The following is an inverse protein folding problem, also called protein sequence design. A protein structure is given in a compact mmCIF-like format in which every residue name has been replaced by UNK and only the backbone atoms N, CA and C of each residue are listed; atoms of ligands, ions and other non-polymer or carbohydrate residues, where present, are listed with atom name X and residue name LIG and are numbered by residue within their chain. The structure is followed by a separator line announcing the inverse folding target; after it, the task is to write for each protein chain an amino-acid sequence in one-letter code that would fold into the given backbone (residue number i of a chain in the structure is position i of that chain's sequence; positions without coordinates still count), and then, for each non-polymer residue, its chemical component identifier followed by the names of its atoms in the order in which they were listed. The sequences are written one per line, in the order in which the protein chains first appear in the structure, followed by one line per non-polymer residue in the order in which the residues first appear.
data_IF_730489355077
#
_entry.id   IF_730489355077
#
_cell.length_a   1.000
_cell.length_b   1.000
_cell.length_c   1.000
_cell.angle_alpha   90.00
_cell.angle_beta   90.00
_cell.angle_gamma   90.00
#
_symmetry.space_group_name_H-M   'P 1'
#
loop_
_entity.id
_entity.type
_entity.pdbx_description
1 polymer ?
#
# COMPACT_ATOMS: atom_id res chain seq x y z
N UNK A 1 8.95 3.04 -0.68
CA UNK A 1 8.88 4.75 -1.03
C UNK A 1 10.27 4.48 -1.58
N UNK A 2 10.50 4.34 -2.77
CA UNK A 2 12.10 4.65 -3.06
C UNK A 2 13.38 5.29 -2.35
N UNK A 3 14.62 4.68 -1.88
CA UNK A 3 15.36 5.34 -0.87
C UNK A 3 15.96 6.81 -1.34
N UNK A 4 16.26 6.88 -2.00
CA UNK A 4 16.52 8.33 -3.11
C UNK A 4 15.41 9.16 -3.22
N UNK A 5 14.23 9.04 -3.04
CA UNK A 5 13.27 9.91 -2.78
C UNK A 5 13.01 10.54 -1.55
N UNK A 6 13.22 9.81 -0.51
CA UNK A 6 13.43 10.20 0.52
C UNK A 6 14.84 11.21 1.15
N UNK A 7 16.09 10.62 0.20
CA UNK A 7 17.01 11.44 0.65
C UNK A 7 16.74 13.19 -0.08
N UNK A 8 16.37 12.74 -0.80
CA UNK A 8 16.33 13.98 -2.34
C UNK A 8 15.43 15.18 -1.55
N UNK A 9 14.18 14.32 -0.78
CA UNK A 9 12.98 14.97 -0.45
C UNK A 9 13.53 15.86 0.91
N UNK A 10 14.63 14.96 1.98
CA UNK A 10 15.18 14.95 3.52
C UNK A 10 16.14 16.87 3.21
N UNK A 11 16.80 16.36 1.53
CA UNK A 11 17.95 17.25 1.62
C UNK A 11 16.99 18.95 0.93
N UNK A 12 16.13 18.78 -0.04
CA UNK A 12 15.26 19.80 -0.30
C UNK A 12 14.57 20.41 1.03
N UNK A 13 13.94 19.57 2.20
CA UNK A 13 13.08 20.52 3.14
C UNK A 13 13.94 21.03 4.02
N UNK A 14 15.35 20.60 4.32
CA UNK A 14 16.42 21.08 5.12
C UNK A 14 16.71 22.20 4.41
N UNK A 15 17.02 22.38 2.95
CA UNK A 15 17.30 23.85 2.41
C UNK A 15 16.62 24.69 2.38
N UNK A 16 15.48 24.02 2.37
CA UNK A 16 14.03 25.26 2.09
C UNK A 16 14.10 25.80 3.42
N UNK A 17 14.33 24.76 4.80
CA UNK A 17 14.02 25.50 6.08
C UNK A 17 15.33 26.77 6.26
N UNK A 18 16.62 26.09 5.97
CA UNK A 18 17.30 27.07 6.31
C UNK A 18 17.32 28.46 5.33
N UNK A 19 16.92 28.35 3.98
CA UNK A 19 16.61 29.55 3.67
C UNK A 19 15.71 30.38 4.11
N UNK A 20 14.72 29.98 4.68
CA UNK A 20 13.54 30.64 5.42
C UNK A 20 13.95 31.54 6.17
N UNK A 21 15.63 30.92 7.18
CA UNK A 21 16.26 31.63 8.25
C UNK A 21 17.54 32.84 7.67
N UNK A 22 17.76 32.43 6.63
CA UNK A 22 18.88 33.16 5.70
C UNK A 22 17.91 34.31 5.04
N UNK A 23 17.39 34.35 4.45
CA UNK A 23 16.07 35.18 3.85
C UNK A 23 15.35 36.23 5.09
N UNK A 24 15.00 35.59 6.37
CA UNK A 24 14.62 36.47 7.13
C UNK A 24 15.69 37.49 8.00
N UNK A 25 16.52 36.80 8.17
CA UNK A 25 18.03 37.86 8.34
C UNK A 25 18.64 38.79 7.67
N UNK A 26 18.50 38.40 6.25
CA UNK A 26 18.96 39.57 5.52
C UNK A 26 18.19 40.47 5.79
N UNK A 27 16.87 40.20 5.80
CA UNK A 27 15.73 41.15 5.45
C UNK A 27 15.90 42.19 6.77
N UNK A 28 16.24 41.85 7.91
CA UNK A 28 16.57 42.30 8.77
C UNK A 28 18.61 43.14 8.86
N UNK A 29 19.22 42.98 8.04
CA UNK A 29 20.63 43.68 7.92
C UNK A 29 21.67 42.72 8.93
N UNK A 30 20.64 41.48 9.46
CA UNK A 30 22.24 40.34 9.94
C UNK A 30 22.91 39.74 8.61
N UNK A 31 24.18 39.98 8.49
CA UNK A 31 24.61 38.90 8.07
C UNK A 31 25.01 37.29 8.23
N UNK A 32 25.11 36.79 7.28
CA UNK A 32 25.44 35.20 7.34
C UNK A 32 27.09 35.08 7.35
N UNK A 33 27.46 34.39 8.35
CA UNK A 33 29.03 34.30 8.88
C UNK A 33 29.58 32.81 7.70
N UNK A 34 28.78 31.05 7.81
CA UNK A 34 28.88 30.11 7.39
C UNK A 34 27.74 29.53 7.24
N UNK A 35 27.66 28.31 6.19
CA UNK A 35 26.41 27.60 6.64
C UNK A 35 27.20 26.32 7.01
N UNK A 36 26.49 25.20 7.64
CA UNK A 36 27.28 23.97 8.30
C UNK A 36 26.19 23.10 7.97
N UNK A 37 26.86 22.12 7.19
CA UNK A 37 25.75 20.71 7.20
C UNK A 37 26.87 19.66 8.01
N UNK A 38 25.72 18.88 8.52
CA UNK A 38 25.96 18.01 10.08
C UNK A 38 25.34 16.47 9.87
N UNK A 39 25.78 15.72 9.84
CA UNK A 39 25.11 14.34 10.23
C UNK A 39 24.87 13.82 11.60
N UNK A 40 23.36 14.15 12.18
CA UNK A 40 23.00 13.96 13.28
C UNK A 40 22.46 12.54 13.48
N UNK A 41 23.27 11.55 14.01
CA UNK A 41 22.99 9.85 14.14
C UNK A 41 22.71 9.65 12.73
N UNK A 42 21.70 9.45 12.19
CA UNK A 42 21.07 8.67 10.66
C UNK A 42 20.14 9.74 10.25
N UNK A 43 20.35 11.54 10.20
CA UNK A 43 19.69 12.30 9.94
C UNK A 43 20.45 13.50 9.03
N UNK A 44 20.51 13.86 8.01
CA UNK A 44 21.61 15.03 7.57
C UNK A 44 20.65 16.17 7.98
N UNK A 45 21.31 17.04 8.43
CA UNK A 45 21.39 18.57 8.88
C UNK A 45 21.73 19.72 8.70
N UNK A 46 21.41 20.57 8.56
CA UNK A 46 22.57 22.02 8.15
C UNK A 46 21.68 22.96 8.69
N UNK A 47 22.49 24.10 9.26
CA UNK A 47 22.30 25.19 10.57
C UNK A 47 23.25 25.94 9.32
N UNK A 48 22.24 27.62 9.41
CA UNK A 48 22.85 29.13 8.84
C UNK A 48 23.59 29.85 9.95
N UNK A 49 24.60 29.74 10.07
CA UNK A 49 25.30 30.60 11.49
C UNK A 49 25.23 31.80 10.99
N UNK A 50 24.22 32.92 11.70
CA UNK A 50 24.13 34.28 12.08
C UNK A 50 25.18 35.08 12.90
N UNK A 51 25.62 36.22 12.66
CA UNK A 51 26.46 37.03 13.04
C UNK A 51 25.76 36.92 14.85
N UNK A 52 26.25 36.52 15.92
CA UNK A 52 25.54 36.69 17.25
C UNK A 52 25.33 38.06 18.01
N UNK A 53 26.46 39.21 17.66
CA UNK A 53 26.46 40.56 17.94
C UNK A 53 25.18 41.19 16.83
N UNK A 54 25.36 40.83 16.31
CA UNK A 54 24.41 41.79 15.57
C UNK A 54 22.87 41.16 15.53
N UNK A 55 22.74 39.50 15.80
CA UNK A 55 21.29 39.23 16.25
C UNK A 55 21.11 39.85 17.91
N UNK A 56 21.67 39.70 18.54
CA UNK A 56 21.55 40.21 20.22
C UNK A 56 21.13 41.76 19.75
N UNK A 57 21.14 42.27 19.47
CA UNK A 57 21.15 43.80 18.89
C UNK A 57 19.66 44.09 18.39
N UNK A 58 19.11 42.82 17.98
CA UNK A 58 17.69 43.24 17.58
C UNK A 58 16.33 43.62 18.78
N UNK A 59 15.51 44.26 17.61
CA UNK A 59 14.07 44.17 18.69
C UNK A 59 13.85 42.44 18.93
N UNK A 60 13.33 42.26 19.89
CA UNK A 60 12.62 41.12 20.11
C UNK A 60 11.98 40.27 19.30
N UNK A 61 10.96 41.22 18.49
CA UNK A 61 10.02 40.87 16.91
C UNK A 61 10.72 40.25 16.39
N UNK A 62 12.00 41.36 16.10
CA UNK A 62 12.93 40.46 14.41
C UNK A 62 13.59 39.31 14.67
N UNK A 63 13.88 39.42 15.94
CA UNK A 63 14.80 38.11 16.49
C UNK A 63 13.55 37.03 16.12
N UNK A 64 12.53 37.43 16.79
CA UNK A 64 11.22 35.61 16.65
C UNK A 64 10.87 35.62 15.70
N UNK A 65 10.59 36.83 14.27
CA UNK A 65 11.01 36.35 13.35
C UNK A 65 12.01 35.51 12.67
N UNK A 66 13.34 35.70 12.52
CA UNK A 66 14.26 34.95 12.27
C UNK A 66 14.04 33.82 12.72
N UNK A 67 14.04 33.35 14.11
CA UNK A 67 13.39 32.00 14.57
C UNK A 67 12.67 31.23 13.82
N UNK A 68 11.52 31.71 13.87
CA UNK A 68 10.24 31.11 13.08
C UNK A 68 10.92 30.73 11.58
N UNK A 69 11.65 31.65 11.31
CA UNK A 69 11.46 31.59 9.83
C UNK A 69 11.64 30.09 8.95
N UNK A 70 12.46 29.57 9.41
CA UNK A 70 12.96 28.19 9.16
C UNK A 70 11.28 26.85 8.85
N UNK A 71 10.56 27.41 10.44
CA UNK A 71 9.70 25.96 10.02
C UNK A 71 8.71 27.29 9.77
N UNK A 72 8.20 28.16 9.47
CA UNK A 72 7.22 29.39 8.51
C UNK A 72 7.30 28.49 7.29
N UNK A 73 8.57 28.31 6.54
CA UNK A 73 8.79 28.26 5.20
C UNK A 73 8.58 26.57 4.94
N UNK A 74 8.66 25.96 5.75
CA UNK A 74 8.20 24.52 5.64
C UNK A 74 6.63 24.50 5.58
N UNK A 75 6.08 25.23 6.49
CA UNK A 75 4.77 25.33 6.18
C UNK A 75 4.13 25.29 4.94
N UNK A 76 5.05 26.70 4.72
CA UNK A 76 4.76 27.44 2.95
C UNK A 76 4.96 26.34 2.10
N UNK A 77 5.50 25.92 2.23
CA UNK A 77 6.26 24.18 1.61
C UNK A 77 5.46 23.19 1.16
N UNK A 78 4.82 22.81 2.64
CA UNK A 78 3.99 21.62 2.52
C UNK A 78 2.40 22.53 2.45
N UNK A 79 2.11 23.72 2.38
CA UNK A 79 0.97 23.79 1.54
C UNK A 79 1.18 23.94 0.23
N UNK A 80 2.53 24.04 -0.39
CA UNK A 80 2.64 24.26 -1.72
C UNK A 80 2.61 22.65 -2.01
N UNK A 81 3.02 21.97 -1.39
CA UNK A 81 3.01 20.56 -1.68
C UNK A 81 1.92 19.84 -1.63
N UNK A 82 0.76 20.34 -0.81
CA UNK A 82 -0.71 19.73 -0.82
C UNK A 82 -1.40 20.77 -2.21
N UNK A 83 -1.31 22.00 -2.40
CA UNK A 83 -1.84 22.41 -3.48
C UNK A 83 -1.10 21.88 -4.97
N UNK A 84 -0.44 21.63 -5.01
CA UNK A 84 0.27 20.78 -6.62
C UNK A 84 -0.10 19.43 -6.44
N UNK A 85 -0.45 18.70 -5.29
CA UNK A 85 -1.12 17.35 -5.36
C UNK A 85 -2.67 17.72 -5.94
N UNK A 86 -3.80 18.53 -5.09
CA UNK A 86 -4.52 18.78 -5.62
C UNK A 86 -4.85 18.77 -7.35
N UNK A 87 -3.83 19.77 -7.74
CA UNK A 87 -3.85 20.11 -8.89
C UNK A 87 -3.53 18.99 -9.84
N UNK A 88 -2.49 17.62 -9.44
CA UNK A 88 -2.17 16.88 -10.29
C UNK A 88 -3.17 16.42 -11.07
N UNK A 89 -4.54 16.07 -10.75
CA UNK A 89 -4.95 15.19 -12.01
C UNK A 89 -5.31 16.42 -13.10
N UNK A 90 -5.16 17.77 -13.16
CA UNK A 90 -5.59 18.53 -13.89
C UNK A 90 -4.38 19.26 -14.89
N UNK A 91 -2.77 18.61 -13.97
CA UNK A 91 -1.69 18.50 -14.96
C UNK A 91 -1.60 17.54 -15.76
N UNK A 92 -1.74 15.94 -15.08
CA UNK A 92 -1.75 15.02 -16.01
C UNK A 92 -2.72 14.89 -16.64
N UNK A 93 -4.09 14.95 -16.64
CA UNK A 93 -4.68 14.96 -17.94
C UNK A 93 -4.63 14.84 -18.96
N UNK A 94 -4.13 15.67 -19.73
CA UNK A 94 -3.74 15.87 -21.02
C UNK A 94 -2.87 14.58 -21.52
N UNK A 95 -1.99 14.23 -20.79
CA UNK A 95 -1.26 13.00 -20.96
C UNK A 95 -1.89 11.59 -20.67
N UNK A 96 -2.63 11.12 -19.81
CA UNK A 96 -2.91 10.37 -18.85
C UNK A 96 -4.46 10.62 -18.95
N UNK A 97 -4.95 9.14 -18.57
CA UNK A 97 -6.21 8.93 -18.01
C UNK A 97 -6.36 7.86 -16.70
N UNK A 98 -7.59 8.53 -16.17
CA UNK A 98 -7.93 7.99 -14.68
C UNK A 98 -8.93 7.53 -14.48
N UNK A 99 -9.06 6.24 -13.70
CA UNK A 99 -10.78 5.89 -13.51
C UNK A 99 -10.99 4.44 -14.10
N UNK A 100 -10.19 4.17 -14.97
CA UNK A 100 -10.00 2.57 -15.48
C UNK A 100 -9.15 1.52 -15.71
N UNK A 101 -9.44 1.47 -14.28
CA UNK A 101 -8.27 0.45 -13.62
C UNK A 101 -7.25 1.01 -12.75
N UNK A 102 -6.15 0.01 -12.26
CA UNK A 102 -4.92 0.63 -11.70
C UNK A 102 -3.81 -0.03 -12.74
N UNK A 103 -2.33 0.84 -13.46
CA UNK A 103 -1.57 0.49 -14.10
C UNK A 103 -0.17 -0.33 -13.05
N UNK A 104 -0.08 -1.39 -13.58
CA UNK A 104 1.32 -2.06 -12.86
C UNK A 104 2.66 -0.91 -12.95
N UNK A 105 2.63 -0.38 -11.98
CA UNK A 105 4.39 0.28 -12.27
C UNK A 105 5.22 -0.55 -11.86
N UNK A 106 5.62 -1.91 -10.90
CA UNK A 106 6.12 -2.86 -10.94
C UNK A 106 5.76 -3.68 -9.74
N UNK A 107 6.41 -4.99 -10.11
CA UNK A 107 6.17 -6.47 -9.05
C UNK A 107 7.04 -6.86 -8.84
N UNK A 108 7.09 -7.44 -7.76
CA UNK A 108 8.45 -8.05 -6.78
C UNK A 108 8.93 -9.10 -7.38
N UNK A 109 10.37 -9.70 -7.60
CA UNK A 109 10.40 -10.88 -8.30
C UNK A 109 10.30 -11.90 -7.02
N UNK A 110 10.10 -11.52 -5.68
CA UNK A 110 9.93 -12.62 -4.97
C UNK A 110 8.06 -12.99 -5.01
N UNK A 111 7.31 -12.10 -5.49
CA UNK A 111 5.94 -12.81 -5.43
C UNK A 111 5.40 -13.39 -6.20
N UNK A 112 4.70 -14.60 -6.47
CA UNK A 112 3.80 -15.42 -7.57
C UNK A 112 3.02 -14.34 -7.89
N UNK A 113 2.75 -13.20 -7.87
CA UNK A 113 2.12 -12.15 -8.74
C UNK A 113 2.80 -11.94 -10.33
N UNK A 114 4.51 -12.16 -10.26
CA UNK A 114 5.14 -12.10 -10.88
C UNK A 114 5.41 -12.58 -12.36
N UNK A 115 4.47 -14.05 -12.15
CA UNK A 115 4.55 -14.78 -13.25
C UNK A 115 3.23 -14.52 -14.37
N UNK A 116 2.13 -14.20 -13.67
CA UNK A 116 1.16 -13.72 -14.20
C UNK A 116 0.52 -12.04 -14.76
N UNK A 117 1.35 -11.22 -13.84
CA UNK A 117 0.98 -9.80 -14.27
C UNK A 117 2.64 -9.25 -14.33
N UNK A 118 2.57 -8.46 -15.60
CA UNK A 118 3.86 -7.33 -15.68
C UNK A 118 3.65 -6.07 -15.91
N UNK A 119 4.65 -5.58 -16.14
CA UNK A 119 4.49 -3.78 -15.95
C UNK A 119 4.03 -3.36 -17.52
N UNK A 120 3.71 -2.20 -16.44
CA UNK A 120 2.02 -1.70 -17.57
C UNK A 120 0.99 -2.85 -17.92
N UNK A 121 1.04 -3.99 -17.51
CA UNK A 121 -0.14 -4.18 -17.30
C UNK A 121 -1.34 -3.84 -16.39
N UNK A 122 -2.86 -3.94 -16.34
CA UNK A 122 -3.61 -3.00 -16.17
C UNK A 122 -4.78 -3.87 -15.42
N UNK A 123 -4.55 -3.29 -13.74
CA UNK A 123 -5.28 -4.16 -13.42
C UNK A 123 -6.86 -3.67 -13.13
N UNK A 124 -8.10 -4.43 -13.33
CA UNK A 124 -9.25 -4.09 -14.05
C UNK A 124 -10.54 -4.35 -12.49
N UNK A 125 -10.43 -5.37 -12.13
CA UNK A 125 -11.06 -6.20 -10.92
C UNK A 125 -10.26 -7.13 -10.01
N UNK A 126 -10.39 -6.80 -8.83
CA UNK A 126 -10.52 -8.21 -7.65
C UNK A 126 -11.75 -8.69 -7.54
N UNK A 127 -12.04 -9.79 -7.78
CA UNK A 127 -13.32 -10.27 -7.32
C UNK A 127 -14.49 -10.53 -8.10
N UNK A 128 -14.23 -9.78 -9.08
CA UNK A 128 -15.56 -8.49 -9.81
C UNK A 128 -15.81 -7.40 -9.43
N UNK A 129 -15.28 -7.11 -8.41
CA UNK A 129 -15.07 -5.77 -7.71
C UNK A 129 -14.50 -4.65 -8.73
N UNK A 130 -14.69 -4.00 -9.65
CA UNK A 130 -13.79 -2.79 -9.75
C UNK A 130 -12.99 -2.13 -9.24
N UNK A 131 -11.52 -1.97 -9.71
CA UNK A 131 -10.74 -1.16 -8.92
C UNK A 131 -10.32 -0.01 -9.62
N UNK A 132 -11.00 1.13 -8.92
CA UNK A 132 -10.20 2.35 -9.54
C UNK A 132 -9.40 3.47 -8.88
N UNK A 133 -8.95 2.96 -7.29
CA UNK A 133 -8.23 3.46 -6.42
C UNK A 133 -7.30 2.63 -6.03
N UNK A 134 -5.72 3.32 -5.85
CA UNK A 134 -4.67 2.30 -5.03
C UNK A 134 -5.37 2.34 -3.43
N UNK A 135 -6.43 2.65 -2.76
CA UNK A 135 -6.62 2.39 -1.52
C UNK A 135 -7.75 1.47 -1.75
N UNK A 136 -8.52 0.90 -2.57
CA UNK A 136 -8.91 0.09 -3.19
C UNK A 136 -8.99 -1.41 -2.61
N UNK A 137 -7.74 -1.33 -3.88
CA UNK A 137 -6.64 -2.45 -3.45
C UNK A 137 -6.12 -2.97 -2.30
N UNK A 138 -5.81 -2.04 -1.54
CA UNK A 138 -5.04 -1.62 -0.14
C UNK A 138 -6.43 -2.52 0.56
N UNK A 139 -7.59 -1.71 0.38
CA UNK A 139 -8.65 -2.03 1.58
C UNK A 139 -9.55 -3.57 1.17
N UNK A 140 -9.19 -3.92 -0.25
CA UNK A 140 -9.83 -5.37 -0.40
C UNK A 140 -8.75 -6.17 -0.07
N UNK A 141 -7.63 -5.97 -0.01
CA UNK A 141 -6.48 -7.08 0.17
C UNK A 141 -6.56 -7.20 1.56
N UNK A 142 -6.51 -5.95 2.21
CA UNK A 142 -6.58 -5.53 4.00
C UNK A 142 -7.91 -6.45 4.97
N UNK A 143 -9.33 -6.46 3.80
CA UNK A 143 -10.28 -6.74 4.50
C UNK A 143 -10.50 -8.71 4.34
N UNK A 144 -9.64 -9.36 3.22
CA UNK A 144 -9.66 -10.60 3.39
C UNK A 144 -9.30 -11.68 5.26
N UNK A 145 -8.26 -10.16 5.80
CA UNK A 145 -8.36 -10.54 6.92
C UNK A 145 -9.29 -10.42 8.07
N UNK A 146 -10.53 -9.25 7.94
CA UNK A 146 -11.30 -9.01 8.61
C UNK A 146 -12.18 -10.01 9.48
N UNK A 147 -12.83 -10.30 8.45
CA UNK A 147 -13.86 -11.71 8.68
C UNK A 147 -13.23 -12.69 9.11
N UNK A 148 -11.93 -12.78 9.27
CA UNK A 148 -11.24 -13.86 10.30
C UNK A 148 -11.44 -14.01 11.34
N UNK A 149 -12.18 -12.65 12.09
CA UNK A 149 -11.87 -12.13 13.71
C UNK A 149 -13.32 -12.42 14.38
N UNK A 150 -14.36 -12.69 13.65
CA UNK A 150 -15.58 -12.71 14.18
C UNK A 150 -16.60 -14.21 14.42
N UNK A 151 -15.68 -15.34 13.50
CA UNK A 151 -15.94 -16.60 14.09
C UNK A 151 -15.54 -16.96 15.31
N UNK A 152 -16.06 -17.07 16.57
CA UNK A 152 -15.57 -17.84 17.83
C UNK A 152 -14.23 -18.83 17.98
N UNK A 153 -13.66 -18.10 18.37
CA UNK A 153 -12.59 -18.45 19.21
C UNK A 153 -13.32 -20.21 20.29
N UNK A 154 -12.72 -21.02 19.74
CA UNK A 154 -12.83 -22.28 20.34
C UNK A 154 -11.70 -22.98 20.46
N UNK A 155 -10.92 -22.87 21.83
CA UNK A 155 -9.64 -23.80 21.91
C UNK A 155 -9.73 -25.15 22.23
N UNK A 156 -8.55 -25.70 21.62
CA UNK A 156 -8.30 -26.79 21.08
C UNK A 156 -7.31 -27.25 20.03
N UNK A 157 -5.85 -26.89 21.14
CA UNK A 157 -4.71 -27.81 20.13
C UNK A 157 -4.60 -29.10 19.29
N UNK A 158 -4.24 -28.96 18.24
CA UNK A 158 -4.10 -29.73 17.38
C UNK A 158 -3.50 -29.08 16.40
N UNK A 159 -2.46 -29.06 15.47
CA UNK A 159 -1.94 -28.34 14.47
C UNK A 159 -2.91 -29.39 13.35
N UNK A 160 -4.05 -28.16 12.67
CA UNK A 160 -4.72 -28.84 11.93
C UNK A 160 -4.55 -28.26 10.79
N UNK A 161 -4.63 -28.01 9.09
CA UNK A 161 -4.73 -27.78 8.20
C UNK A 161 -6.22 -26.47 8.26
N UNK A 162 -6.53 -25.82 9.16
CA UNK A 162 -7.52 -24.85 9.38
C UNK A 162 -8.22 -23.98 7.67
N UNK A 163 -8.99 -24.90 7.36
CA UNK A 163 -9.43 -24.37 6.23
C UNK A 163 -9.88 -22.59 6.31
N UNK A 164 -9.38 -21.85 5.84
CA UNK A 164 -9.68 -20.73 5.39
C UNK A 164 -11.30 -20.07 4.54
N UNK A 165 -12.18 -19.71 5.35
CA UNK A 165 -13.63 -19.66 5.00
C UNK A 165 -13.39 -18.48 4.12
N UNK A 166 -13.06 -18.75 2.34
CA UNK A 166 -13.56 -17.78 1.97
C UNK A 166 -14.48 -17.98 1.48
N UNK A 167 -15.45 -18.90 1.55
CA UNK A 167 -16.52 -19.58 0.89
C UNK A 167 -16.68 -19.41 -0.25
N UNK A 168 -15.53 -18.95 -1.18
CA UNK A 168 -15.74 -18.81 -2.77
C UNK A 168 -15.56 -20.08 -3.15
N UNK A 169 -16.76 -20.74 -3.83
CA UNK A 169 -16.73 -21.96 -4.62
C UNK A 169 -17.27 -21.87 -6.17
N UNK A 170 -16.93 -23.04 -6.89
CA UNK A 170 -17.30 -23.16 -8.09
C UNK A 170 -18.49 -24.23 -8.71
N UNK A 171 -19.40 -23.90 -9.33
CA UNK A 171 -19.92 -25.17 -9.68
C UNK A 171 -19.48 -25.91 -10.59
N UNK A 172 -18.92 -27.47 -10.42
CA UNK A 172 -17.98 -27.80 -10.68
C UNK A 172 -18.56 -29.00 -11.52
N UNK A 173 -19.44 -29.45 -12.78
CA UNK A 173 -19.86 -30.86 -13.19
C UNK A 173 -19.54 -32.17 -12.89
N UNK A 174 -20.00 -32.87 -12.81
CA UNK A 174 -19.64 -34.33 -11.94
C UNK A 174 -18.85 -35.42 -12.90
N UNK A 175 -18.64 -34.85 -14.13
CA UNK A 175 -17.80 -35.28 -15.49
C UNK A 175 -16.50 -35.05 -15.09
N UNK A 176 -16.10 -33.77 -14.69
CA UNK A 176 -14.85 -33.26 -14.48
C UNK A 176 -14.50 -33.79 -12.80
N UNK A 177 -15.32 -34.22 -11.99
CA UNK A 177 -15.00 -34.94 -10.66
C UNK A 177 -14.47 -35.98 -11.03
N UNK A 178 -15.28 -37.08 -11.83
CA UNK A 178 -15.02 -38.23 -12.13
C UNK A 178 -13.63 -38.68 -12.86
N UNK A 179 -12.92 -37.80 -13.85
CA UNK A 179 -11.88 -37.56 -14.42
C UNK A 179 -10.48 -36.57 -13.58
N UNK A 180 -11.06 -36.37 -12.22
CA UNK A 180 -10.03 -36.21 -11.10
C UNK A 180 -9.93 -37.43 -10.51
N UNK A 181 -11.07 -38.23 -10.19
CA UNK A 181 -10.96 -39.40 -9.10
C UNK A 181 -10.23 -40.70 -10.08
N UNK A 182 -10.50 -40.87 -11.09
CA UNK A 182 -9.24 -41.36 -12.07
C UNK A 182 -7.81 -41.09 -11.94
N UNK A 183 -7.41 -39.75 -11.99
CA UNK A 183 -6.10 -39.17 -11.69
C UNK A 183 -5.94 -39.90 -10.31
N UNK A 184 -6.22 -39.48 -9.44
CA UNK A 184 -6.02 -39.85 -7.65
C UNK A 184 -5.58 -41.24 -8.07
N UNK A 185 -6.36 -42.09 -8.59
CA UNK A 185 -6.01 -43.75 -8.85
C UNK A 185 -4.99 -43.93 -9.06
N UNK A 186 -4.45 -43.09 -10.25
CA UNK A 186 -2.94 -43.74 -11.18
C UNK A 186 -1.89 -43.67 -9.75
N UNK A 187 -1.81 -42.21 -8.79
CA UNK A 187 -0.53 -41.84 -8.53
C UNK A 187 -0.21 -42.56 -6.71
N UNK A 188 -0.72 -43.24 -6.45
CA UNK A 188 -0.31 -43.73 -5.28
C UNK A 188 0.01 -42.99 -3.78
N UNK A 189 -0.23 -41.80 -4.34
CA UNK A 189 0.29 -40.29 -3.49
C UNK A 189 -0.58 -39.35 -2.84
N UNK A 190 -0.86 -38.54 -1.91
CA UNK A 190 -1.80 -38.34 -1.09
C UNK A 190 -1.70 -36.32 -1.50
N UNK A 191 -0.99 -36.61 -2.70
CA UNK A 191 -0.71 -35.04 -2.79
C UNK A 191 -1.31 -34.77 -4.60
N UNK A 192 -1.82 -33.30 -4.52
CA UNK A 192 -2.60 -33.68 -6.00
C UNK A 192 -0.93 -33.06 -6.70
N UNK A 193 -0.45 -32.91 -7.97
CA UNK A 193 0.29 -32.92 -8.43
C UNK A 193 1.00 -31.41 -8.53
N UNK A 194 1.87 -30.47 -9.10
CA UNK A 194 2.00 -29.18 -8.48
C UNK A 194 0.86 -27.83 -9.31
N UNK A 195 0.85 -28.62 -10.50
CA UNK A 195 0.28 -27.92 -11.54
C UNK A 195 -1.49 -27.97 -10.98
N UNK A 196 -1.81 -28.63 -10.26
CA UNK A 196 -3.42 -28.72 -9.85
C UNK A 196 -3.52 -28.46 -8.30
N UNK A 197 -5.08 -27.83 -7.92
CA UNK A 197 -5.43 -27.22 -6.75
C UNK A 197 -6.60 -27.98 -5.81
N UNK A 198 -6.33 -28.40 -4.98
CA UNK A 198 -7.51 -29.53 -4.52
C UNK A 198 -8.57 -28.20 -4.16
N UNK A 199 -9.52 -28.96 -4.28
CA UNK A 199 -11.04 -28.46 -4.08
C UNK A 199 -11.69 -29.78 -3.37
N UNK A 200 -12.42 -28.96 -2.39
CA UNK A 200 -13.60 -30.18 -1.85
C UNK A 200 -14.95 -29.32 -1.70
N UNK A 201 -16.06 -30.66 -1.45
CA UNK A 201 -17.35 -30.32 -1.67
C UNK A 201 -18.21 -29.13 -0.33
N UNK A 202 -18.47 -28.19 -0.52
CA UNK A 202 -19.16 -27.22 -0.26
C UNK A 202 -20.97 -27.16 0.41
N UNK A 203 -21.01 -27.28 1.51
CA UNK A 203 -22.47 -27.17 1.36
C UNK A 203 -22.86 -25.69 2.61
N UNK A 204 -23.95 -25.50 1.64
CA UNK A 204 -24.58 -24.37 1.78
C UNK A 204 -24.99 -24.20 3.54
N UNK A 205 -25.13 -25.05 4.11
CA UNK A 205 -25.60 -24.46 5.73
C UNK A 205 -24.32 -24.33 6.66
N UNK A 206 -23.27 -23.57 5.76
CA UNK A 206 -22.32 -23.27 7.15
C UNK A 206 -21.12 -23.71 7.75
N UNK A 207 -21.14 -25.20 6.89
CA UNK A 207 -19.53 -26.38 7.31
C UNK A 207 -19.41 -26.33 5.96
N UNK A 208 -18.02 -25.85 5.54
CA UNK A 208 -16.90 -27.01 4.63
C UNK A 208 -16.79 -28.15 5.31
N UNK A 209 -17.64 -29.18 4.48
CA UNK A 209 -17.21 -30.85 5.22
C UNK A 209 -16.02 -31.16 4.94
N UNK A 210 -14.80 -30.98 5.71
CA UNK A 210 -13.27 -31.01 5.43
C UNK A 210 -12.92 -32.05 5.91
N UNK A 211 -12.47 -33.69 5.72
CA UNK A 211 -12.37 -34.68 6.55
C UNK A 211 -10.86 -34.80 7.31
N UNK A 212 -10.97 -34.62 8.99
CA UNK A 212 -9.83 -34.30 9.65
C UNK A 212 -9.64 -33.57 10.90
N UNK A 213 -9.81 -34.45 11.94
CA UNK A 213 -8.93 -35.23 12.29
C UNK A 213 -10.09 -36.20 13.75
N UNK A 214 -10.79 -37.70 13.19
CA UNK A 214 -10.58 -38.38 14.77
C UNK A 214 -9.98 -39.58 14.43
N UNK A 215 -9.54 -40.13 15.02
CA UNK A 215 -8.67 -41.71 15.12
C UNK A 215 -10.01 -41.96 15.11
N UNK A 216 -10.59 -42.92 14.32
CA UNK A 216 -11.05 -44.00 13.91
C UNK A 216 -12.13 -44.36 12.66
N UNK A 217 -11.25 -45.63 12.08
CA UNK A 217 -12.10 -46.56 10.85
C UNK A 217 -11.83 -45.80 9.84
N UNK A 218 -11.81 -46.58 8.80
CA UNK A 218 -12.67 -46.77 7.67
C UNK A 218 -12.24 -45.31 6.33
N UNK A 219 -12.07 -46.53 4.64
CA UNK A 219 -11.33 -46.54 3.73
C UNK A 219 -12.00 -45.13 2.87
N UNK A 220 -13.34 -44.38 4.33
CA UNK A 220 -14.29 -42.95 3.22
C UNK A 220 -13.78 -41.91 3.33
N UNK A 221 -12.92 -41.40 4.16
CA UNK A 221 -12.54 -40.12 4.11
C UNK A 221 -11.55 -39.66 2.81
N UNK A 222 -11.54 -40.12 2.06
CA UNK A 222 -11.03 -39.62 0.55
C UNK A 222 -11.74 -39.34 -0.62
N UNK A 223 -12.57 -39.27 0.03
CA UNK A 223 -14.06 -39.92 -1.39
C UNK A 223 -14.70 -38.17 -1.97
N UNK A 224 -14.30 -37.20 -1.14
CA UNK A 224 -14.50 -35.48 -1.63
C UNK A 224 -13.75 -34.51 -1.86
N UNK A 225 -12.42 -34.79 -1.91
CA UNK A 225 -11.47 -33.91 -2.72
C UNK A 225 -10.96 -34.11 -4.04
N UNK A 226 -10.68 -33.38 -4.80
CA UNK A 226 -10.77 -33.58 -6.49
C UNK A 226 -9.76 -32.42 -6.62
N UNK A 227 -8.57 -33.13 -7.38
CA UNK A 227 -7.54 -32.25 -7.80
C UNK A 227 -8.46 -31.47 -9.64
N UNK A 228 -8.11 -29.78 -9.24
CA UNK A 228 -8.43 -29.38 -10.93
C UNK A 228 -7.71 -28.21 -11.39
N UNK A 229 -7.71 -28.07 -12.47
CA UNK A 229 -7.17 -27.28 -13.35
C UNK A 229 -7.67 -25.64 -12.33
N UNK A 230 -6.80 -24.45 -11.58
CA UNK A 230 -7.68 -23.44 -11.56
C UNK A 230 -7.92 -22.98 -12.31
N UNK A 231 -7.53 -22.56 -13.41
CA UNK A 231 -7.37 -21.75 -14.83
C UNK A 231 -8.89 -21.83 -15.54
N UNK A 232 -9.42 -23.55 -15.01
CA UNK A 232 -10.44 -23.48 -16.22
C UNK A 232 -11.84 -23.91 -15.25
N UNK A 233 -11.59 -24.10 -13.92
CA UNK A 233 -12.41 -24.07 -12.66
C UNK A 233 -13.13 -22.42 -13.10
N UNK A 234 -12.11 -21.46 -12.46
CA UNK A 234 -12.43 -20.16 -12.24
C UNK A 234 -13.39 -19.48 -14.17
N UNK A 235 -13.53 -20.35 -14.69
CA UNK A 235 -14.56 -20.10 -15.85
C UNK A 235 -15.97 -20.32 -15.76
N UNK A 236 -15.93 -21.36 -14.67
CA UNK A 236 -17.43 -21.62 -14.37
C UNK A 236 -18.60 -21.02 -13.32
N UNK A 237 -19.72 -21.04 -13.17
CA UNK A 237 -20.29 -20.52 -12.50
C UNK A 237 -19.91 -20.13 -11.00
N UNK A 238 -20.35 -19.25 -10.48
CA UNK A 238 -19.72 -18.69 -9.03
C UNK A 238 -20.85 -19.45 -8.20
N UNK A 239 -20.26 -19.99 -7.12
CA UNK A 239 -21.25 -20.91 -5.82
C UNK A 239 -20.33 -20.57 -4.39
N UNK A 240 -21.72 -20.41 -3.32
CA UNK A 240 -20.87 -20.04 -2.06
C UNK A 240 -21.06 -18.80 -1.68
N UNK A 241 -21.05 -18.81 -0.29
CA UNK A 241 -21.47 -17.05 0.19
C UNK A 241 -20.18 -16.28 0.43
N UNK A 242 -18.87 -16.61 -0.01
CA UNK A 242 -17.90 -15.73 0.18
C UNK A 242 -17.73 -14.44 -0.93
N UNK A 243 -18.49 -14.54 -2.32
CA UNK A 243 -18.53 -13.54 -3.36
C UNK A 243 -18.99 -12.46 -3.12
N UNK A 244 -18.63 -11.55 -2.92
CA UNK A 244 -18.66 -9.83 -2.78
C UNK A 244 -19.71 -9.30 -3.86
N UNK A 245 -20.52 -8.68 -3.65
CA UNK A 245 -21.63 -7.86 -4.74
C UNK A 245 -22.58 -8.85 -5.60
N UNK A 246 -23.01 -9.67 -4.53
CA UNK A 246 -24.44 -10.28 -5.25
C UNK A 246 -25.21 -10.18 -4.03
N UNK A 247 -25.70 -8.47 -4.07
CA UNK A 247 -26.55 -8.30 -2.97
C UNK A 247 -28.14 -9.22 -3.61
N UNK A 248 -28.48 -9.78 -2.22
CA UNK A 248 -30.10 -10.59 -2.15
C UNK A 248 -29.89 -11.72 -3.44
N UNK A 249 -29.90 -12.62 -3.35
CA UNK A 249 -30.14 -13.74 -3.71
C UNK A 249 -29.86 -15.47 -3.02
N UNK A 250 -30.57 -16.14 -2.27
CA UNK A 250 -30.52 -17.43 -1.29
C UNK A 250 -30.61 -18.72 -2.68
N UNK A 251 -30.45 -18.16 -3.69
CA UNK A 251 -29.86 -18.75 -5.34
C UNK A 251 -28.72 -19.22 -5.57
N UNK A 252 -27.83 -18.32 -4.84
CA UNK A 252 -26.05 -18.53 -5.32
C UNK A 252 -25.37 -20.03 -4.85
N UNK A 253 -26.36 -20.21 -4.04
CA UNK A 253 -25.39 -21.69 -3.31
C UNK A 253 -26.04 -22.46 -3.59
N UNK A 254 -27.07 -22.83 -5.04
CA UNK A 254 -27.38 -23.93 -6.07
C UNK A 254 -27.02 -23.95 -7.12
N UNK A 255 -26.15 -25.13 -7.62
CA UNK A 255 -25.19 -25.28 -8.66
C UNK A 255 -26.60 -25.95 -9.29
N UNK A 256 -26.36 -26.54 -10.59
CA UNK A 256 -27.49 -27.03 -11.99
C UNK A 256 -27.50 -28.85 -11.47
N UNK A 257 -28.80 -29.35 -11.23
CA UNK A 257 -28.77 -31.06 -10.93
C UNK A 257 -27.78 -32.10 -11.15
N UNK A 258 -26.60 -31.34 -11.69
CA UNK A 258 -25.42 -32.76 -12.23
C UNK A 258 -24.06 -31.55 -11.97
N UNK A 259 -24.21 -30.33 -10.85
CA UNK A 259 -22.98 -29.89 -10.68
C UNK A 259 -23.11 -29.70 -9.31
N UNK A 260 -21.72 -29.89 -8.33
CA UNK A 260 -21.45 -29.77 -7.35
C UNK A 260 -20.71 -28.15 -6.57
N UNK A 261 -21.18 -27.70 -5.56
CA UNK A 261 -20.44 -26.38 -5.47
C UNK A 261 -18.87 -26.97 -4.63
N UNK A 262 -17.55 -26.63 -5.57
CA UNK A 262 -16.43 -26.66 -4.89
C UNK A 262 -15.64 -26.02 -4.74
N UNK A 263 -15.19 -25.68 -3.14
CA UNK A 263 -14.20 -24.86 -2.73
C UNK A 263 -12.76 -25.29 -2.45
N UNK A 264 -11.79 -24.21 -2.66
CA UNK A 264 -10.49 -24.50 -2.86
C UNK A 264 -10.10 -25.15 -1.42
N UNK A 265 -9.07 -26.17 -1.14
CA UNK A 265 -8.50 -26.21 -0.22
C UNK A 265 -7.43 -25.28 0.07
N UNK A 266 -7.69 -24.40 1.02
CA UNK A 266 -6.49 -23.46 1.38
C UNK A 266 -5.32 -23.63 2.77
N UNK A 267 -4.18 -23.51 2.56
CA UNK A 267 -3.37 -23.45 3.75
C UNK A 267 -3.79 -22.04 5.03
N UNK A 268 -3.93 -22.67 6.00
CA UNK A 268 -4.46 -21.47 6.87
C UNK A 268 -3.57 -19.89 7.02
N UNK A 269 -4.21 -18.73 6.53
CA UNK A 269 -3.81 -17.39 5.84
C UNK A 269 -3.64 -17.28 4.89
N UNK A 270 -3.39 -18.60 4.29
CA UNK A 270 -4.04 -17.91 2.55
C UNK A 270 -5.28 -17.20 2.12
N UNK A 271 -5.28 -17.11 1.10
CA UNK A 271 -6.65 -16.29 0.35
C UNK A 271 -6.45 -17.08 -0.97
N UNK A 272 -8.06 -16.97 -1.41
CA UNK A 272 -8.03 -17.22 -2.99
C UNK A 272 -8.59 -15.98 -3.50
N UNK A 273 -7.74 -15.34 -4.23
CA UNK A 273 -8.76 -14.10 -5.41
C UNK A 273 -8.57 -13.98 -6.64
N UNK A 274 -9.09 -14.08 -7.41
CA UNK A 274 -9.33 -13.44 -8.63
C UNK A 274 -9.10 -12.24 -8.92
N UNK A 275 -7.95 -12.31 -10.07
CA UNK A 275 -7.74 -11.31 -10.57
C UNK A 275 -7.65 -10.62 -12.33
N UNK A 276 -8.97 -9.66 -12.84
CA UNK A 276 -8.95 -9.61 -14.07
C UNK A 276 -8.15 -8.16 -14.22
N UNK A 277 -7.31 -8.69 -15.69
CA UNK A 277 -6.33 -7.57 -16.13
C UNK A 277 -6.16 -7.34 -17.36
N UNK A 278 -5.69 -6.02 -18.41
CA UNK A 278 -5.74 -5.94 -19.30
C UNK A 278 -3.92 -5.46 -19.71
N UNK A 279 -4.14 -5.68 -21.03
CA UNK A 279 -2.74 -5.73 -22.01
C UNK A 279 -2.92 -4.43 -22.64
N UNK A 280 -3.30 -3.09 -22.59
CA UNK A 280 -3.54 -2.27 -23.54
C UNK A 280 -2.23 -1.86 -24.31
N UNK A 281 -1.49 -2.11 -23.81
CA UNK A 281 -0.45 -1.86 -24.62
C UNK A 281 0.78 -2.94 -25.27
N UNK A 282 -0.11 -3.91 -25.27
CA UNK A 282 0.49 -5.41 -25.98
C UNK A 282 0.57 -5.15 -27.88
N UNK A 283 1.50 -5.42 -28.00
CA UNK A 283 1.89 -5.24 -29.29
C UNK A 283 0.58 -6.02 -30.29
N UNK A 284 0.11 -7.48 -29.49
CA UNK A 284 -1.22 -8.00 -30.58
C UNK A 284 -2.24 -6.93 -30.09
N UNK A 285 -2.92 -6.25 -29.01
CA UNK A 285 -3.76 -5.70 -28.42
C UNK A 285 -3.52 -4.55 -29.64
N UNK A 286 -2.46 -3.71 -29.86
CA UNK A 286 -2.55 -2.49 -30.10
C UNK A 286 -2.90 -2.94 -31.97
N UNK A 287 -2.30 -3.78 -32.44
CA UNK A 287 -2.57 -4.59 -34.00
C UNK A 287 -4.78 -4.65 -33.69
N UNK A 288 -4.88 -5.24 -32.73
CA UNK A 288 -6.63 -5.83 -33.17
C UNK A 288 -7.51 -4.16 -32.94
N UNK A 289 -7.03 -3.29 -32.03
CA UNK A 289 -7.34 -1.69 -32.12
C UNK A 289 -6.93 -0.91 -33.14
N UNK A 290 -5.98 -1.11 -34.25
CA UNK A 290 -5.88 -0.86 -35.63
C UNK A 290 -6.80 -0.94 -36.57
N UNK A 291 -7.03 -2.48 -36.50
CA UNK A 291 -8.25 -3.49 -37.30
C UNK A 291 -9.75 -2.80 -37.42
N UNK A 292 -10.29 -2.72 -35.63
CA UNK A 292 -11.36 -2.60 -35.41
C UNK A 292 -11.55 -1.19 -35.64
N UNK A 293 -11.63 -0.39 -36.98
CA UNK A 293 -12.27 0.51 -37.32
C UNK A 293 -12.80 -0.15 -38.49
N UNK A 294 -12.87 -1.28 -38.99
CA UNK A 294 -13.45 -2.00 -40.04
C UNK A 294 -13.89 -3.29 -39.44
N UNK A 295 -15.39 -3.33 -38.55
CA UNK A 295 -16.52 -4.10 -38.47
C UNK A 295 -17.17 -4.17 -36.97
N UNK A 296 -18.38 -4.68 -37.07
CA UNK A 296 -19.17 -4.61 -35.94
C UNK A 296 -18.64 -5.64 -34.65
N UNK A 297 -18.00 -5.27 -33.93
CA UNK A 297 -18.30 -6.48 -32.74
C UNK A 297 -19.46 -7.58 -32.81
N UNK A 298 -19.81 -8.72 -33.20
CA UNK A 298 -20.38 -9.54 -32.66
C UNK A 298 -19.49 -11.20 -33.42
N UNK A 299 -19.39 -11.73 -31.74
CA UNK A 299 -18.99 -13.23 -31.97
C UNK A 299 -18.21 -12.96 -30.67
N UNK A 300 -18.55 -13.56 -29.55
CA UNK A 300 -17.98 -14.24 -28.31
C UNK A 300 -16.98 -15.70 -28.57
N UNK A 301 -16.23 -15.62 -29.62
CA UNK A 301 -15.56 -16.71 -29.32
C UNK A 301 -14.65 -16.99 -28.01
N UNK A 302 -14.48 -18.25 -27.53
CA UNK A 302 -13.86 -18.54 -26.31
C UNK A 302 -12.75 -18.90 -26.24
N UNK A 303 -11.74 -18.17 -26.96
CA UNK A 303 -10.23 -17.84 -26.99
C UNK A 303 -10.03 -17.23 -25.72
N UNK A 304 -8.98 -17.28 -25.32
CA UNK A 304 -8.35 -16.05 -24.14
C UNK A 304 -7.90 -15.13 -24.75
N UNK A 305 -8.35 -13.70 -24.46
CA UNK A 305 -8.60 -12.30 -25.13
C UNK A 305 -6.79 -12.12 -25.01
N UNK A 306 -6.39 -11.73 -26.00
CA UNK A 306 -4.94 -11.60 -26.08
C UNK A 306 -4.61 -9.73 -25.20
N UNK A 307 -5.89 -9.21 -25.33
CA UNK A 307 -5.87 -7.89 -24.48
C UNK A 307 -6.09 -8.23 -23.07
N UNK A 308 -6.13 -8.88 -22.84
CA UNK A 308 -6.53 -9.31 -21.18
C UNK A 308 -6.63 -10.61 -20.75
N UNK A 309 -7.35 -10.75 -19.53
CA UNK A 309 -8.00 -12.04 -19.10
C UNK A 309 -7.90 -11.95 -17.44
N UNK A 310 -8.34 -13.17 -16.76
CA UNK A 310 -8.48 -12.98 -15.63
C UNK A 310 -7.58 -14.63 -14.83
N UNK A 311 -6.94 -14.21 -13.75
CA UNK A 311 -6.34 -15.04 -13.47
C UNK A 311 -6.37 -15.56 -11.84
N UNK A 312 -5.63 -16.39 -11.17
CA UNK A 312 -6.27 -16.85 -9.47
C UNK A 312 -4.83 -15.93 -8.82
N UNK A 313 -5.09 -15.78 -7.83
CA UNK A 313 -3.23 -15.73 -6.99
C UNK A 313 -3.85 -16.32 -5.84
N UNK A 314 -3.15 -16.91 -5.36
CA UNK A 314 -3.65 -17.84 -4.07
C UNK A 314 -1.66 -17.51 -3.41
N UNK A 315 -2.30 -17.06 -1.68
CA UNK A 315 -1.68 -16.43 -1.01
C UNK A 315 -1.46 -15.81 0.23
N UNK A 316 -0.86 -15.18 0.44
CA UNK A 316 -0.95 -13.92 2.45
C UNK A 316 -1.02 -12.90 1.21
N UNK A 317 -2.55 -12.08 1.77
CA UNK A 317 -2.87 -10.89 1.11
C UNK A 317 -2.32 -9.76 1.53
N UNK A 318 -1.73 -9.73 2.70
CA UNK A 318 -1.08 -9.11 2.95
C UNK A 318 0.41 -8.28 2.42
N UNK A 319 0.90 -9.54 2.65
CA UNK A 319 2.23 -9.54 1.74
C UNK A 319 2.15 -8.97 0.38
N UNK A 320 1.13 -9.63 0.04
CA UNK A 320 0.43 -9.19 -1.74
C UNK A 320 0.20 -7.74 -2.28
N UNK A 321 -0.28 -7.25 -1.18
CA UNK A 321 -0.66 -6.00 -0.87
C UNK A 321 0.93 -4.80 -0.94
N UNK A 322 2.00 -5.31 -0.88
CA UNK A 322 2.91 -4.92 -1.08
C UNK A 322 3.72 -4.65 -2.08
N UNK A 323 3.24 -6.19 -2.68
CA UNK A 323 4.20 -6.49 -3.68
C UNK A 323 4.22 -6.23 -5.07
N UNK A 324 3.20 -5.01 -5.30
CA UNK A 324 2.55 -4.51 -6.86
C UNK A 324 2.80 -2.98 -6.47
N UNK A 325 3.12 -2.62 -7.22
CA UNK A 325 3.32 -0.59 -7.17
C UNK A 325 2.78 -0.42 -8.50
N UNK A 326 1.21 -0.01 -8.07
CA UNK A 326 -0.08 0.98 -9.01
C UNK A 326 0.25 2.28 -8.82
N UNK A 327 -0.24 2.41 -10.40
CA UNK A 327 -0.77 3.81 -10.40
C UNK A 327 -2.04 3.98 -10.81
N UNK A 328 -2.91 4.96 -10.86
CA UNK A 328 -4.55 5.15 -10.67
C UNK A 328 -4.12 6.11 -12.35
N UNK A 329 -3.35 6.21 -12.79
CA UNK A 329 -3.04 7.34 -14.22
C UNK A 329 -2.15 6.21 -15.35
N UNK A 330 -2.78 6.24 -16.10
CA UNK A 330 -2.39 5.26 -17.19
C UNK A 330 -2.20 6.46 -18.76
N UNK A 331 -0.97 6.50 -19.18
CA UNK A 331 -0.68 7.18 -20.80
C UNK A 331 -1.97 7.04 -21.45
N UNK A 332 -2.63 8.11 -22.02
CA UNK A 332 -3.47 7.88 -23.17
C UNK A 332 -2.94 7.42 -24.12
N UNK A 333 -1.96 7.14 -24.69
CA UNK A 333 -1.41 6.49 -26.06
C UNK A 333 0.15 5.45 -26.00
N UNK A 334 -0.04 4.43 -26.24
CA UNK A 334 1.03 3.99 -26.26
C UNK A 334 2.10 4.32 -26.57
N UNK A 335 2.40 5.66 -27.25
CA UNK A 335 4.13 6.09 -27.77
C UNK A 335 4.28 6.90 -25.86
N UNK A 336 3.47 7.04 -25.54
CA UNK A 336 3.76 7.32 -23.69
C UNK A 336 4.36 6.81 -23.03
N UNK A 337 4.07 5.36 -23.26
CA UNK A 337 4.95 4.53 -22.07
C UNK A 337 6.03 4.81 -21.57
N UNK A 338 7.18 5.53 -22.22
CA UNK A 338 8.54 5.89 -21.59
C UNK A 338 8.25 6.92 -20.37
N UNK A 339 7.13 7.58 -20.29
CA UNK A 339 6.82 8.77 -19.14
C UNK A 339 5.77 7.53 -18.15
N UNK A 340 5.54 6.37 -18.84
CA UNK A 340 4.61 5.65 -17.77
C UNK A 340 4.65 6.09 -16.11
N UNK A 341 5.58 6.18 -15.68
CA UNK A 341 6.08 6.90 -14.04
C UNK A 341 6.26 7.49 -13.87
N UNK A 342 6.11 8.53 -14.35
CA UNK A 342 5.91 10.13 -14.18
C UNK A 342 4.81 10.08 -13.16
N UNK A 343 3.38 9.85 -13.08
CA UNK A 343 2.01 10.50 -11.74
C UNK A 343 3.20 9.86 -10.85
N UNK A 344 3.32 8.51 -11.15
CA UNK A 344 3.76 7.33 -9.66
C UNK A 344 4.79 8.08 -9.02
N UNK A 345 5.84 8.84 -9.49
CA UNK A 345 6.93 9.38 -9.25
C UNK A 345 6.51 11.20 -8.59
N UNK A 346 6.42 11.52 -9.21
CA UNK A 346 5.55 12.82 -8.82
C UNK A 346 4.35 12.58 -7.66
N UNK A 347 3.49 11.93 -7.60
CA UNK A 347 2.68 11.25 -6.09
C UNK A 347 3.58 11.33 -4.90
N UNK A 348 4.73 10.09 -5.34
CA UNK A 348 4.91 9.98 -4.16
C UNK A 348 6.35 10.66 -3.83
N UNK A 349 7.08 11.65 -4.79
CA UNK A 349 7.78 12.74 -4.35
C UNK A 349 6.52 13.90 -3.77
N UNK A 350 5.73 14.29 -4.42
CA UNK A 350 4.98 15.92 -3.35
C UNK A 350 4.24 14.70 -1.60
N UNK A 351 4.39 13.52 -1.69
CA UNK A 351 3.99 12.96 -0.40
C UNK A 351 4.79 12.66 0.30
N UNK A 352 6.48 12.65 -0.16
CA UNK A 352 7.61 12.51 0.54
C UNK A 352 7.84 13.87 1.21
N UNK A 353 7.71 15.17 0.32
CA UNK A 353 7.98 16.32 0.21
C UNK A 353 7.41 16.74 1.44
N UNK A 354 5.84 16.96 1.35
CA UNK A 354 5.02 16.99 2.52
C UNK A 354 5.15 16.42 4.22
N UNK A 355 5.53 14.99 3.81
CA UNK A 355 5.73 14.54 4.93
C UNK A 355 7.17 15.02 6.12
N UNK A 356 8.40 14.69 5.26
CA UNK A 356 9.40 15.28 5.91
C UNK A 356 9.24 16.55 5.97
N UNK A 357 8.87 17.97 5.35
CA UNK A 357 8.60 18.74 5.46
C UNK A 357 7.86 19.29 7.09
N UNK A 358 6.78 18.48 6.75
CA UNK A 358 6.06 18.67 8.11
C UNK A 358 6.38 18.15 9.34
N UNK A 359 7.56 17.19 9.52
CA UNK A 359 8.48 16.45 10.14
C UNK A 359 9.45 17.47 10.89
N UNK A 360 10.08 18.00 9.88
CA UNK A 360 11.29 18.59 10.17
C UNK A 360 10.28 20.14 10.84
N UNK A 361 9.39 21.27 9.78
CA UNK A 361 8.34 22.20 10.98
C UNK A 361 8.41 21.76 12.17
N UNK A 362 7.71 20.09 12.37
CA UNK A 362 6.73 19.61 14.20
C UNK A 362 8.36 19.85 15.07
N UNK A 363 9.48 18.80 14.46
CA UNK A 363 10.74 19.11 15.15
C UNK A 363 11.56 19.77 15.47
N UNK A 364 11.99 21.12 14.62
CA UNK A 364 12.11 21.93 15.14
C UNK A 364 11.34 22.86 16.13
N UNK A 365 9.77 22.80 16.38
CA UNK A 365 9.17 23.55 17.12
C UNK A 365 9.79 23.17 18.44
N UNK A 366 10.31 22.02 18.70
CA UNK A 366 10.24 21.77 20.38
C UNK A 366 11.36 22.66 21.04
N UNK A 367 11.24 22.70 21.96
CA UNK A 367 12.42 23.64 22.97
C UNK A 367 13.41 22.42 23.05
N UNK A 368 14.06 22.42 22.44
CA UNK A 368 15.62 21.28 22.48
C UNK A 368 16.74 21.95 21.98
N UNK A 369 17.85 21.62 22.88
CA UNK A 369 19.10 22.17 22.55
C UNK A 369 19.07 21.87 21.24
N UNK A 370 19.95 23.21 19.95
CA UNK A 370 20.23 23.18 18.70
C UNK A 370 18.72 23.21 17.81
N UNK A 371 18.13 22.63 18.43
CA UNK A 371 16.43 23.36 17.50
C UNK A 371 16.15 24.75 17.66
N UNK A 372 15.67 25.41 16.76
CA UNK A 372 15.25 26.64 16.71
C UNK A 372 13.91 26.99 17.98
N UNK A 373 12.91 25.98 18.19
CA UNK A 373 11.93 25.39 19.67
C UNK A 373 12.62 26.54 20.47
N UNK A 374 14.26 26.14 20.84
CA UNK A 374 14.70 26.50 22.23
C UNK A 374 14.50 28.53 22.05
N UNK A 375 15.33 28.31 20.86
CA UNK A 375 15.43 29.97 20.61
C UNK A 375 14.42 30.59 20.51
N UNK A 376 13.67 30.25 20.20
CA UNK A 376 11.50 30.76 20.00
C UNK A 376 11.08 30.96 21.41
N UNK A 377 11.58 29.82 22.26
CA UNK A 377 10.88 29.84 23.91
C UNK A 377 11.47 31.67 24.37
N UNK A 378 12.72 30.59 24.33
CA UNK A 378 13.55 32.05 25.11
C UNK A 378 13.17 33.16 24.75
N UNK A 379 13.17 33.67 23.45
CA UNK A 379 13.17 35.14 22.91
C UNK A 379 11.75 35.18 23.14
N UNK A 380 10.50 34.25 22.93
CA UNK A 380 9.17 34.93 23.22
C UNK A 380 8.80 35.18 24.60
N UNK A 381 9.26 34.19 25.64
CA UNK A 381 9.27 34.61 26.90
C UNK A 381 9.77 35.80 27.41
N UNK A 382 10.80 36.58 26.62
CA UNK A 382 11.53 37.79 27.02
C UNK A 382 10.23 38.60 26.40
N UNK A 383 9.76 38.19 25.40
CA UNK A 383 8.67 39.22 24.95
C UNK A 383 7.77 39.70 25.64
N UNK A 384 6.77 38.41 26.09
CA UNK A 384 5.54 38.20 27.05
C UNK A 384 5.85 39.14 28.36
N UNK A 385 7.21 39.41 29.08
CA UNK A 385 6.88 40.47 30.14
C UNK A 385 6.51 39.86 31.49
N UNK A 386 5.98 38.72 31.07
CA UNK A 386 4.80 38.26 32.94
C UNK A 386 5.49 37.37 33.89
N UNK A 387 7.11 37.15 33.40
CA UNK A 387 7.71 36.08 34.52
C UNK A 387 9.01 37.07 34.79
N UNK A 388 9.24 37.24 35.95
CA UNK A 388 10.81 37.59 36.66
C UNK A 388 11.81 36.91 35.63
N UNK A 389 12.84 37.84 35.68
CA UNK A 389 14.23 36.62 34.75
C UNK A 389 14.43 35.43 35.70
N UNK A 390 14.45 35.18 36.93
CA UNK A 390 14.53 33.71 37.92
C UNK A 390 13.76 33.36 37.32
N UNK A 391 12.28 33.31 36.91
CA UNK A 391 11.57 32.62 36.62
C UNK A 391 11.60 31.98 35.65
N UNK A 392 11.92 32.99 34.58
CA UNK A 392 12.32 33.20 32.99
C UNK A 392 13.02 31.63 32.82
N UNK A 393 14.32 31.63 33.47
CA UNK A 393 15.75 30.78 33.62
C UNK A 393 15.23 29.10 34.34
N UNK A 394 14.42 29.31 34.83
CA UNK A 394 13.29 28.03 35.78
C UNK A 394 13.12 27.57 34.58
N UNK A 395 11.29 28.05 34.02
CA UNK A 395 11.10 27.68 32.93
C UNK A 395 11.43 27.10 31.74
N UNK A 396 12.91 27.81 31.23
CA UNK A 396 13.65 27.50 30.19
C UNK A 396 14.17 26.16 30.31
N UNK A 397 14.98 26.54 31.43
CA UNK A 397 15.48 24.94 32.06
C UNK A 397 14.82 23.54 32.29
N UNK A 398 13.58 23.84 32.79
CA UNK A 398 12.56 22.51 32.77
C UNK A 398 12.17 22.12 31.82
N UNK A 399 11.65 23.56 30.36
CA UNK A 399 10.87 22.75 29.46
C UNK A 399 12.13 22.07 28.67
N UNK A 400 13.50 22.94 28.59
CA UNK A 400 14.41 22.12 27.96
C UNK A 400 14.84 20.96 28.24
N UNK A 401 14.58 20.50 29.79
CA UNK A 401 15.27 19.32 29.99
C UNK A 401 13.63 18.26 29.70
N UNK A 402 12.98 18.60 29.72
CA UNK A 402 11.58 17.74 30.11
C UNK A 402 11.29 17.21 28.37
N UNK A 403 11.46 18.05 27.40
CA UNK A 403 11.47 18.06 25.72
C UNK A 403 12.66 17.59 25.34
N UNK A 404 13.62 17.35 25.90
CA UNK A 404 14.71 16.91 25.59
C UNK A 404 14.44 14.87 26.15
N UNK A 405 14.58 15.15 27.34
CA UNK A 405 14.29 13.52 27.63
C UNK A 405 13.09 12.99 26.78
N UNK A 406 11.90 13.95 26.57
CA UNK A 406 10.31 13.12 25.97
C UNK A 406 11.47 12.74 24.32
N UNK A 407 11.99 13.80 23.98
CA UNK A 407 12.56 13.53 22.42
C UNK A 407 13.13 12.48 22.89
N UNK A 408 14.37 12.08 23.41
CA UNK A 408 14.79 10.82 23.50
C UNK A 408 14.40 9.23 23.62
N UNK A 409 13.02 9.94 24.54
CA UNK A 409 12.45 8.45 24.66
C UNK A 409 11.66 8.39 23.45
N UNK A 410 10.84 9.31 22.40
CA UNK A 410 10.16 8.75 21.10
C UNK A 410 11.54 8.47 20.18
N UNK A 411 12.32 8.96 20.15
CA UNK A 411 13.56 8.43 19.13
C UNK A 411 13.74 6.87 19.30
N UNK A 412 14.50 6.38 20.38
CA UNK A 412 14.97 5.24 21.07
C UNK A 412 13.37 4.51 20.77
N UNK A 413 11.69 4.64 21.43
CA UNK A 413 10.82 4.02 20.69
C UNK A 413 10.74 3.68 18.95
N UNK A 414 11.03 4.91 18.55
CA UNK A 414 11.43 4.68 16.92
C UNK A 414 12.08 3.49 16.53
N UNK A 415 13.75 3.73 16.79
CA UNK A 415 14.72 3.05 16.66
C UNK A 415 14.25 1.81 16.76
N UNK A 416 13.93 1.62 18.21
CA UNK A 416 13.67 0.02 18.62
C UNK A 416 12.71 -0.41 17.80
N UNK A 417 11.32 0.20 17.34
CA UNK A 417 10.37 -0.36 16.46
C UNK A 417 10.57 -1.01 15.10
N UNK A 418 11.90 -0.02 14.95
CA UNK A 418 12.65 -0.23 12.77
C UNK A 418 13.48 -1.83 13.74
N UNK A 419 14.46 -1.56 14.64
CA UNK A 419 15.25 -2.99 14.98
C UNK A 419 14.23 -3.84 14.67
N UNK A 420 13.32 -4.07 15.89
CA UNK A 420 12.38 -5.32 15.43
C UNK A 420 11.32 -5.29 14.80
N UNK A 421 11.39 -4.83 13.72
CA UNK A 421 10.04 -5.13 13.08
C UNK A 421 10.93 -5.29 11.51
N UNK A 422 12.10 -4.92 11.25
CA UNK A 422 13.06 -4.63 10.11
C UNK A 422 14.03 -5.59 10.47
N UNK A 423 14.38 -6.18 11.65
CA UNK A 423 15.64 -7.25 11.72
C UNK A 423 15.37 -8.44 11.98
#
# INVERSE_FOLDING_TARGET
MDTSIIIASTILSIAFHEFGHAIAAASEGVQMEYVAIFMAVLFPGALVALNYDLLENLPLFSMLRIYCAGIWHNVIFCAACVLMALLLPLVLCPLYVSGDGLIVMGVSQSSSLSRSLSVHDVILSVDGLNIRRTDDWMKMLAQGTVEKTSSHEFLGGSQSYGATNSGKGYCVPNSWMDASKNLWQINDKLSCPDELIVFGKFSCNGSAYFPGTDKVSDKKQTEDLYCLIAKDVVKLKKCGNGWRGTEDDDSNCTCLEEEYCLVPVLTPGFSWIEISYARPYSLECLQKEGNLSSSHATNDNFGPSPCGGTFVYVGDLSSTASSVKLSPYRPRWAFFLLIADVPYILENCLSCLLHVSAALAAVNCLPVYFLDGDAILETALRYVAWFNRRQQRVIIKVCRFLWTVLSIIMFSRFLYSMTVYYG
#
